data_IF_314653415757
#
_entry.id   IF_314653415757
#
_cell.length_a   1.000
_cell.length_b   1.000
_cell.length_c   1.000
_cell.angle_alpha   90.00
_cell.angle_beta   90.00
_cell.angle_gamma   90.00
#
_symmetry.space_group_name_H-M   'P 1'
#
loop_
_entity.id
_entity.type
_entity.pdbx_description
1 polymer ?
#
# COMPACT_ATOMS: atom_id res chain seq x y z
N UNK A 1 -16.03 18.62 10.89
CA UNK A 1 -15.17 19.56 10.11
C UNK A 1 -13.55 18.39 9.95
N UNK A 2 -13.27 18.91 8.87
CA UNK A 2 -11.81 18.28 8.51
C UNK A 2 -10.87 18.46 8.90
N UNK A 3 -10.13 18.02 10.18
CA UNK A 3 -8.87 18.35 10.52
C UNK A 3 -8.34 18.17 9.17
N UNK A 4 -6.99 19.75 9.46
CA UNK A 4 -5.87 19.33 8.49
C UNK A 4 -5.06 17.92 9.14
N UNK A 5 -5.18 17.31 10.70
CA UNK A 5 -4.57 16.38 11.24
C UNK A 5 -5.32 14.79 10.39
N UNK A 6 -6.20 14.74 10.32
CA UNK A 6 -7.07 13.82 9.63
C UNK A 6 -6.51 13.82 8.01
N UNK A 7 -6.29 14.56 7.57
CA UNK A 7 -5.83 15.11 6.11
C UNK A 7 -4.38 14.16 5.85
N UNK A 8 -4.02 14.72 6.87
CA UNK A 8 -2.41 14.43 7.22
C UNK A 8 -2.44 12.40 7.47
N UNK A 9 -2.92 12.04 7.98
CA UNK A 9 -3.29 10.80 8.73
C UNK A 9 -3.54 10.07 7.35
N UNK A 10 -4.41 10.49 6.21
CA UNK A 10 -5.07 9.39 5.32
C UNK A 10 -3.87 9.51 4.37
N UNK A 11 -2.91 10.46 3.98
CA UNK A 11 -1.72 10.89 3.40
C UNK A 11 -0.83 10.19 3.60
N UNK A 12 -0.21 10.02 4.73
CA UNK A 12 0.70 9.13 5.44
C UNK A 12 -0.17 7.56 5.28
N UNK A 13 -1.27 7.16 5.43
CA UNK A 13 -1.58 5.97 5.35
C UNK A 13 -1.26 5.40 3.84
N UNK A 14 -1.67 6.38 2.96
CA UNK A 14 -1.64 5.93 1.57
C UNK A 14 -0.18 5.75 0.82
N UNK A 15 1.00 6.82 1.81
CA UNK A 15 2.48 6.55 1.04
C UNK A 15 2.95 5.81 2.13
N UNK A 16 2.70 4.78 2.99
CA UNK A 16 2.98 3.77 3.62
C UNK A 16 2.69 2.48 3.05
N UNK A 17 1.03 2.63 3.11
CA UNK A 17 0.37 1.74 1.68
C UNK A 17 1.18 1.39 0.23
N UNK A 18 1.70 2.36 -0.09
CA UNK A 18 2.45 2.44 -1.29
C UNK A 18 4.12 1.63 -0.91
N UNK A 19 4.54 1.93 0.20
CA UNK A 19 5.67 1.94 0.22
C UNK A 19 5.93 0.07 0.10
N UNK A 20 4.33 -0.65 0.68
CA UNK A 20 4.54 -1.45 0.83
C UNK A 20 4.19 -2.38 -0.09
N UNK A 21 3.43 -2.07 -1.26
CA UNK A 21 3.10 -2.52 -2.29
C UNK A 21 4.57 -2.61 -3.12
N UNK A 22 5.15 -1.32 -3.49
CA UNK A 22 6.62 -1.15 -3.46
C UNK A 22 7.77 -2.47 -3.19
N UNK A 23 8.02 -2.65 -2.01
CA UNK A 23 8.55 -3.59 -1.44
C UNK A 23 8.49 -5.45 -2.01
N UNK A 24 7.05 -5.09 -1.90
CA UNK A 24 6.62 -6.41 -2.32
C UNK A 24 6.77 -6.74 -3.99
N UNK A 25 6.64 -5.75 -4.59
CA UNK A 25 7.03 -5.62 -5.83
C UNK A 25 8.33 -6.40 -6.14
N UNK A 26 9.11 -5.50 -5.57
CA UNK A 26 10.74 -5.40 -5.78
C UNK A 26 11.47 -6.84 -5.13
N UNK A 27 10.77 -7.51 -4.33
CA UNK A 27 10.65 -8.81 -3.58
C UNK A 27 10.46 -10.29 -4.29
N UNK A 28 9.14 -9.82 -5.17
CA UNK A 28 8.50 -10.39 -6.09
C UNK A 28 9.44 -10.45 -7.50
N UNK A 29 10.08 -9.65 -8.15
CA UNK A 29 10.89 -9.56 -8.88
C UNK A 29 12.18 -10.32 -8.77
N UNK A 30 12.95 -9.93 -7.75
CA UNK A 30 14.14 -10.53 -6.63
C UNK A 30 14.00 -12.00 -6.45
N UNK A 31 12.68 -12.58 -6.59
CA UNK A 31 12.34 -14.32 -6.52
C UNK A 31 11.95 -14.78 -7.65
N UNK A 32 11.43 -14.03 -8.87
CA UNK A 32 11.02 -14.03 -10.49
C UNK A 32 12.34 -14.26 -11.13
N UNK A 33 13.26 -13.81 -11.05
CA UNK A 33 14.50 -13.98 -11.40
C UNK A 33 15.88 -15.13 -10.79
N UNK A 34 15.00 -15.89 -10.03
CA UNK A 34 15.58 -17.24 -9.28
C UNK A 34 14.77 -18.49 -9.52
N UNK A 35 13.90 -18.21 -10.48
CA UNK A 35 13.49 -19.58 -10.67
C UNK A 35 11.84 -19.97 -9.91
N UNK A 36 11.72 -19.28 -8.61
CA UNK A 36 11.14 -19.41 -7.60
C UNK A 36 9.73 -18.92 -8.13
N UNK A 37 9.08 -19.00 -8.90
CA UNK A 37 7.90 -18.29 -9.49
C UNK A 37 6.31 -18.41 -8.78
N UNK A 38 6.34 -19.71 -7.96
CA UNK A 38 5.17 -19.73 -6.86
C UNK A 38 5.41 -18.84 -5.92
N UNK A 39 7.07 -18.80 -5.27
CA UNK A 39 7.28 -17.62 -4.07
C UNK A 39 7.09 -16.24 -4.44
N UNK A 40 7.77 -15.77 -5.51
CA UNK A 40 7.64 -14.73 -6.04
C UNK A 40 6.04 -14.25 -5.90
N UNK A 41 5.12 -14.94 -6.43
CA UNK A 41 3.64 -14.87 -6.80
C UNK A 41 3.04 -14.18 -5.23
N UNK A 42 3.37 -14.97 -4.60
CA UNK A 42 2.96 -15.56 -3.11
C UNK A 42 3.53 -13.55 -2.43
N UNK A 43 4.60 -13.29 -2.11
CA UNK A 43 5.05 -11.81 -2.07
C UNK A 43 4.68 -10.84 -2.61
N UNK A 44 4.05 -10.83 -4.25
CA UNK A 44 3.37 -10.14 -4.66
C UNK A 44 2.27 -9.83 -4.47
N UNK A 45 1.69 -10.58 -4.25
CA UNK A 45 0.10 -11.11 -3.83
C UNK A 45 -0.25 -10.10 -2.09
N UNK A 46 1.18 -10.79 -1.15
CA UNK A 46 0.91 -10.29 0.12
C UNK A 46 1.32 -8.63 0.12
N UNK A 47 2.27 -8.27 -0.52
CA UNK A 47 2.11 -6.62 -0.78
C UNK A 47 1.75 -5.88 -1.41
N UNK A 48 0.80 -6.70 -2.20
CA UNK A 48 -0.50 -6.10 -2.58
C UNK A 48 -1.74 -5.78 -1.34
N UNK A 49 -2.11 -7.26 -1.07
CA UNK A 49 -3.26 -6.92 -0.68
C UNK A 49 -2.81 -6.25 0.53
N UNK A 50 -1.89 -6.46 1.55
CA UNK A 50 -1.29 -5.46 2.65
C UNK A 50 -1.11 -3.83 2.26
N UNK A 51 -0.50 -3.85 1.12
CA UNK A 51 -0.32 -2.50 0.93
C UNK A 51 -1.40 -1.39 0.36
N UNK A 52 -2.11 -2.68 -0.74
CA UNK A 52 -3.42 -2.02 -0.78
C UNK A 52 -4.56 -1.67 -0.24
N UNK A 53 -4.60 -2.45 1.09
CA UNK A 53 -5.64 -2.14 2.27
C UNK A 53 -5.38 -0.90 2.82
N UNK A 54 -3.85 -0.93 2.87
CA UNK A 54 -3.62 0.49 3.37
C UNK A 54 -3.18 1.37 3.13
N UNK A 55 -3.28 1.59 1.60
CA UNK A 55 -3.50 2.68 0.41
C UNK A 55 -5.36 3.00 0.43
N UNK A 56 -6.62 1.96 0.20
CA UNK A 56 -7.64 2.07 0.55
C UNK A 56 -8.06 2.50 1.93
N UNK A 57 -7.36 2.23 3.15
CA UNK A 57 -7.65 2.69 4.13
C UNK A 57 -7.67 4.58 4.19
N UNK A 58 -6.51 4.71 4.01
CA UNK A 58 -6.27 6.04 3.51
C UNK A 58 -6.42 6.89 2.80
N UNK A 59 -7.15 6.63 1.69
CA UNK A 59 -7.87 6.51 0.47
C UNK A 59 -9.52 7.02 1.28
N UNK A 60 -10.23 5.94 1.49
CA UNK A 60 -11.23 6.60 2.26
C UNK A 60 -11.14 7.51 3.60
N UNK A 61 -9.97 7.27 4.32
CA UNK A 61 -10.10 8.56 5.03
C UNK A 61 -10.30 9.79 4.86
N UNK A 62 -9.32 10.16 3.59
CA UNK A 62 -9.68 11.52 2.97
C UNK A 62 -11.03 11.86 2.21
N UNK A 63 -11.46 10.66 1.49
CA UNK A 63 -12.74 10.94 1.16
C UNK A 63 -13.63 11.52 2.12
N UNK A 64 -13.63 10.65 3.64
CA UNK A 64 -14.72 11.17 4.35
C UNK A 64 -14.03 11.98 5.47
N UNK A 65 -13.06 12.86 5.36
CA UNK A 65 -11.73 13.86 5.93
C UNK A 65 -13.10 14.89 5.29
N UNK A 66 -13.02 15.15 4.06
CA UNK A 66 -13.28 16.02 3.54
C UNK A 66 -12.64 16.87 3.03
N UNK A 67 -12.51 17.48 1.86
CA UNK A 67 -10.99 18.12 1.56
C UNK A 67 -10.75 19.60 1.73
N UNK A 68 -9.55 19.75 2.08
CA UNK A 68 -9.69 21.09 2.82
C UNK A 68 -9.42 21.83 1.75
#
# INVERSE_FOLDING_TARGET
MPTKWTYTVAKMLQGIGLVVILVGVFMSMSLGFQDEGLSSMKMEFQGLMVGGSLFLAGWLLERTAGRP
#
